data_IF_178973868233
#
_entry.id   IF_178973868233
#
_cell.length_a   1.000
_cell.length_b   1.000
_cell.length_c   1.000
_cell.angle_alpha   90.00
_cell.angle_beta   90.00
_cell.angle_gamma   90.00
#
_symmetry.space_group_name_H-M   'P 1'
#
loop_
_entity.id
_entity.type
_entity.pdbx_description
1 polymer ?
#
# COMPACT_ATOMS: atom_id res chain seq x y z
N UNK A 1 -7.92 24.72 -5.25
CA UNK A 1 -8.30 22.89 -4.61
C UNK A 1 -7.68 22.61 -3.73
N UNK A 2 -8.19 22.11 -2.92
CA UNK A 2 -7.37 21.08 -2.11
C UNK A 2 -7.20 19.58 -2.52
N UNK A 3 -5.52 19.06 -2.35
CA UNK A 3 -4.91 18.13 -2.78
C UNK A 3 -5.97 16.84 -1.94
N UNK A 4 -6.11 16.11 -2.59
CA UNK A 4 -6.76 14.78 -2.10
C UNK A 4 -6.18 14.08 -1.13
N UNK A 5 -6.39 13.09 0.17
CA UNK A 5 -5.72 12.42 0.51
C UNK A 5 -5.50 11.40 0.17
N UNK A 6 -4.12 10.54 0.43
CA UNK A 6 -4.38 9.52 -0.31
C UNK A 6 -4.48 8.41 1.04
N UNK A 7 -4.71 7.38 0.34
CA UNK A 7 -5.15 5.87 0.77
C UNK A 7 -4.45 4.87 0.49
N UNK A 8 -4.60 3.48 0.69
CA UNK A 8 -3.72 2.25 -0.26
C UNK A 8 -4.39 2.48 -1.64
N UNK A 9 -5.62 2.71 -2.02
CA UNK A 9 -6.36 2.51 -2.94
C UNK A 9 -5.85 3.34 -3.79
N UNK A 10 -5.21 4.59 -3.63
CA UNK A 10 -5.55 5.68 -4.27
C UNK A 10 -3.45 5.79 -4.36
N UNK A 11 -2.59 5.06 -4.14
CA UNK A 11 -1.44 5.47 -4.00
C UNK A 11 -0.84 4.35 -5.36
N UNK A 12 -0.03 5.63 -6.53
CA UNK A 12 0.11 5.08 -7.19
C UNK A 12 1.19 4.09 -7.92
N UNK A 13 0.69 3.04 -8.71
CA UNK A 13 1.79 2.10 -9.01
C UNK A 13 3.41 1.98 -8.57
N UNK A 14 3.71 3.31 -9.52
CA UNK A 14 4.96 3.42 -9.39
C UNK A 14 5.54 3.28 -8.22
N UNK A 15 5.17 3.90 -7.03
CA UNK A 15 4.79 3.95 -5.47
C UNK A 15 5.21 2.82 -5.00
N UNK A 16 4.16 1.95 -5.71
CA UNK A 16 4.12 0.49 -4.85
C UNK A 16 5.00 -0.27 -5.39
N UNK A 17 5.78 -0.07 -6.78
CA UNK A 17 6.94 -1.21 -7.48
C UNK A 17 8.20 -0.56 -6.33
N UNK A 18 8.22 0.90 -5.90
CA UNK A 18 9.14 1.19 -5.22
C UNK A 18 9.59 1.02 -3.76
N UNK A 19 8.01 0.64 -3.44
CA UNK A 19 8.44 0.20 -1.75
C UNK A 19 8.03 -1.15 -1.61
N UNK A 20 8.01 -1.89 -2.33
CA UNK A 20 7.88 -3.34 -2.81
C UNK A 20 8.85 -3.64 -2.82
N UNK A 21 9.99 -3.12 -3.78
CA UNK A 21 10.72 -3.77 -4.48
C UNK A 21 10.48 -4.65 -5.67
N UNK A 22 9.15 -5.08 -5.81
CA UNK A 22 8.88 -6.08 -6.91
C UNK A 22 7.98 -5.67 -7.71
N UNK A 23 7.86 -5.60 -9.43
CA UNK A 23 6.51 -5.30 -9.82
C UNK A 23 5.93 -6.93 -9.06
N UNK A 24 6.25 -8.17 -8.78
CA UNK A 24 5.39 -9.21 -8.44
C UNK A 24 4.46 -8.82 -7.41
N UNK A 25 5.19 -8.08 -6.30
CA UNK A 25 4.45 -8.16 -5.03
C UNK A 25 3.87 -6.71 -5.27
N UNK A 26 4.19 -5.70 -6.06
CA UNK A 26 3.55 -4.43 -6.09
C UNK A 26 1.91 -5.03 -7.02
N UNK A 27 1.99 -5.94 -7.62
CA UNK A 27 0.97 -6.52 -8.57
C UNK A 27 -0.30 -7.51 -6.88
N UNK A 28 0.58 -8.08 -6.18
CA UNK A 28 0.03 -8.74 -5.24
C UNK A 28 -0.56 -8.06 -4.41
N UNK A 29 -0.21 -6.31 -4.30
CA UNK A 29 -0.60 -5.48 -3.26
C UNK A 29 -2.17 -4.68 -3.99
N UNK A 30 -1.74 -4.43 -5.12
CA UNK A 30 -2.95 -4.09 -6.47
C UNK A 30 -4.25 -4.63 -6.10
N UNK A 31 -3.83 -6.25 -6.44
CA UNK A 31 -5.23 -7.11 -6.43
C UNK A 31 -5.57 -7.34 -4.91
N UNK A 32 -5.01 -6.99 -4.13
CA UNK A 32 -5.79 -6.85 -2.49
C UNK A 32 -6.25 -5.92 -2.56
N UNK A 33 -6.12 -4.78 -2.87
CA UNK A 33 -7.20 -3.36 -2.65
C UNK A 33 -8.25 -3.63 -3.95
N UNK A 34 -7.53 -4.23 -4.80
CA UNK A 34 -8.77 -4.16 -5.83
C UNK A 34 -10.00 -4.81 -5.02
N UNK A 35 -9.66 -6.41 -4.58
CA UNK A 35 -10.65 -7.18 -3.96
C UNK A 35 -11.50 -6.64 -2.69
N UNK A 36 -10.86 -6.27 -2.20
CA UNK A 36 -10.92 -4.66 -0.66
C UNK A 36 -10.48 -3.92 -0.96
N UNK A 37 -11.22 -2.88 -1.18
CA UNK A 37 -10.56 -1.27 -1.30
C UNK A 37 -10.93 -0.76 0.14
N UNK A 38 -11.32 -1.11 0.59
CA UNK A 38 -11.61 -1.00 2.28
C UNK A 38 -10.72 -1.77 3.07
N UNK A 39 -9.92 -2.35 2.81
CA UNK A 39 -8.79 -3.19 3.76
C UNK A 39 -8.57 -1.75 4.74
N UNK A 40 -7.91 -2.32 5.81
CA UNK A 40 -7.36 -1.26 6.43
C UNK A 40 -5.43 -1.93 6.52
N UNK A 41 -4.85 -1.06 6.87
CA UNK A 41 -3.39 -1.93 6.95
C UNK A 41 -3.33 -3.08 7.62
N UNK A 42 -3.91 -3.12 8.69
CA UNK A 42 -3.68 -4.62 9.20
C UNK A 42 -4.19 -5.91 8.37
N UNK A 43 -5.11 -5.89 7.75
CA UNK A 43 -5.80 -6.43 6.41
C UNK A 43 -5.12 -6.47 5.19
N UNK A 44 -4.78 -5.50 5.13
CA UNK A 44 -3.90 -5.49 3.61
C UNK A 44 -2.43 -6.31 4.30
N UNK A 45 -1.88 -6.22 5.29
CA UNK A 45 -0.63 -6.77 5.90
C UNK A 45 -0.92 -8.32 6.12
N UNK A 46 -2.02 -8.85 6.68
CA UNK A 46 -2.41 -10.04 6.52
C UNK A 46 -2.23 -11.11 5.20
N UNK A 47 -3.41 -10.17 4.21
CA UNK A 47 -3.32 -10.55 2.97
C UNK A 47 -2.09 -10.63 1.94
N UNK A 48 -1.19 -9.80 2.25
CA UNK A 48 0.23 -9.75 1.84
C UNK A 48 1.09 -11.17 2.60
N UNK A 49 1.17 -11.53 3.81
CA UNK A 49 1.63 -12.34 4.46
C UNK A 49 1.23 -13.94 3.72
N UNK A 50 -0.23 -13.96 3.79
CA UNK A 50 -0.66 -15.16 3.36
C UNK A 50 -0.75 -14.63 1.75
N UNK A 51 -0.21 -14.90 0.96
CA UNK A 51 0.42 -14.51 -0.32
C UNK A 51 1.26 -14.96 -0.59
N UNK A 52 2.68 -15.15 0.56
CA UNK A 52 4.27 -15.61 0.65
C UNK A 52 5.16 -14.37 0.52
N UNK A 53 4.64 -12.84 0.58
CA UNK A 53 5.35 -12.07 1.04
C UNK A 53 5.57 -11.66 2.43
N UNK A 54 7.37 -12.47 2.44
CA UNK A 54 7.71 -11.94 3.92
C UNK A 54 7.78 -10.62 4.51
N UNK A 55 7.70 -9.80 3.80
CA UNK A 55 8.39 -8.07 4.18
C UNK A 55 6.90 -7.65 4.39
N UNK A 56 6.15 -7.80 4.21
CA UNK A 56 4.58 -7.37 4.15
C UNK A 56 4.17 -6.59 5.30
N UNK A 57 4.84 -6.55 6.06
CA UNK A 57 4.78 -5.56 7.78
C UNK A 57 5.67 -4.64 7.59
N UNK A 58 7.04 -4.99 7.03
CA UNK A 58 8.10 -3.55 6.43
C UNK A 58 7.58 -2.50 5.27
N UNK A 59 6.60 -3.48 4.51
CA UNK A 59 6.35 -2.90 3.29
C UNK A 59 5.46 -1.93 3.49
N UNK A 60 4.21 -2.36 3.95
CA UNK A 60 2.96 -2.11 5.18
C UNK A 60 3.35 -0.11 5.81
N UNK A 61 4.52 -0.70 7.05
CA UNK A 61 5.31 0.63 7.41
C UNK A 61 5.51 1.50 6.45
N UNK A 62 6.35 1.54 4.99
CA UNK A 62 6.85 2.53 4.58
C UNK A 62 5.66 3.24 3.81
N UNK A 63 4.71 2.24 3.23
CA UNK A 63 3.59 2.98 2.37
C UNK A 63 3.46 3.70 3.49
N UNK A 64 2.44 3.62 4.23
CA UNK A 64 1.75 4.34 5.43
C UNK A 64 2.80 5.52 5.90
N UNK A 65 4.03 5.11 6.40
CA UNK A 65 4.49 6.83 6.39
C UNK A 65 4.19 7.42 5.52
N UNK A 66 4.76 7.22 3.90
CA UNK A 66 4.42 7.79 3.06
C UNK A 66 3.32 8.40 2.58
N UNK A 67 2.21 7.80 3.13
CA UNK A 67 0.43 8.27 3.06
C UNK A 67 0.29 9.43 4.27
N UNK A 68 0.94 9.28 4.93
CA UNK A 68 0.79 10.09 6.04
C UNK A 68 1.74 11.22 6.06
N UNK A 69 2.86 11.50 5.51
CA UNK A 69 3.17 12.22 5.40
C UNK A 69 2.72 13.25 4.42
N UNK A 70 2.40 12.55 2.90
CA UNK A 70 1.55 13.02 2.05
C UNK A 70 0.59 13.94 2.68
N UNK A 71 -0.35 13.38 3.72
CA UNK A 71 -1.47 13.99 4.35
C UNK A 71 -1.12 15.14 4.97
N UNK A 72 -0.79 14.77 5.67
CA UNK A 72 0.09 16.03 6.55
C UNK A 72 0.95 17.41 6.08
N UNK A 73 1.13 17.38 4.44
CA UNK A 73 1.51 18.20 3.66
C UNK A 73 -0.02 19.23 3.29
N UNK A 74 -1.39 18.30 3.35
CA UNK A 74 -2.40 19.12 3.21
C UNK A 74 -3.18 19.73 4.07
#
# INVERSE_FOLDING_TARGET
MIGQKLNYSTIGRDHLVQYCKSASVADIFERVLKEEPQANRERVTERLTGAGVSDSAKIIKEVDDYIEIHNAGL
#
